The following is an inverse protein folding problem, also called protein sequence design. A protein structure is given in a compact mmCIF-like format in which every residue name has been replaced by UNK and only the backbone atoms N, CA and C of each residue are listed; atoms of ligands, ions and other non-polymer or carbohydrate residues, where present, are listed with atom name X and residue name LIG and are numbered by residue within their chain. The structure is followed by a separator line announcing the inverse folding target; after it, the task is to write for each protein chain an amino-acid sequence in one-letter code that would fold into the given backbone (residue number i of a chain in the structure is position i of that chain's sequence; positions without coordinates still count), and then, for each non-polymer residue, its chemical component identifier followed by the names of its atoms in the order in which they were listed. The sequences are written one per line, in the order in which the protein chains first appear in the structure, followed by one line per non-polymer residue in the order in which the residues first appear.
data_IF_133984382440
#
_entry.id   IF_133984382440
#
_cell.length_a   1.000
_cell.length_b   1.000
_cell.length_c   1.000
_cell.angle_alpha   90.00
_cell.angle_beta   90.00
_cell.angle_gamma   90.00
#
_symmetry.space_group_name_H-M   'P 1'
#
loop_
_entity.id
_entity.type
_entity.pdbx_description
1 polymer ?
#
# COMPACT_ATOMS: atom_id res chain seq x y z
N UNK A 1 -44.96 28.00 -20.01
CA UNK A 1 -44.21 28.03 -21.77
C UNK A 1 -42.53 28.76 -21.50
N UNK A 2 -42.43 30.32 -20.99
CA UNK A 2 -40.74 30.44 -20.76
C UNK A 2 -39.77 29.14 -20.37
N UNK A 3 -40.15 28.45 -19.45
CA UNK A 3 -39.55 27.13 -18.92
C UNK A 3 -39.21 26.82 -19.74
N UNK A 4 -40.06 26.42 -20.46
CA UNK A 4 -40.26 24.71 -21.73
C UNK A 4 -39.28 25.28 -22.91
N UNK A 5 -39.91 26.33 -22.91
CA UNK A 5 -38.93 27.05 -24.27
C UNK A 5 -36.93 27.30 -23.79
N UNK A 6 -37.13 27.15 -22.80
CA UNK A 6 -35.59 27.79 -21.94
C UNK A 6 -35.24 26.71 -21.87
N UNK A 7 -35.67 25.23 -21.41
CA UNK A 7 -35.18 23.83 -21.99
C UNK A 7 -34.99 23.73 -23.45
N UNK A 8 -36.14 23.34 -24.02
CA UNK A 8 -35.97 23.24 -25.53
C UNK A 8 -34.81 23.95 -26.34
N UNK A 9 -34.37 25.00 -26.02
CA UNK A 9 -33.22 25.65 -26.17
C UNK A 9 -31.68 25.31 -25.78
N UNK A 10 -32.07 24.74 -24.36
CA UNK A 10 -30.47 24.26 -24.06
C UNK A 10 -30.26 23.18 -24.67
N UNK A 11 -31.24 22.47 -25.11
CA UNK A 11 -31.26 20.95 -25.19
C UNK A 11 -30.60 21.24 -26.84
N UNK A 12 -31.25 21.93 -27.55
CA UNK A 12 -30.28 21.96 -28.55
C UNK A 12 -29.49 22.78 -29.33
N UNK A 13 -28.86 23.90 -28.25
CA UNK A 13 -27.69 24.34 -28.60
C UNK A 13 -26.67 23.85 -26.76
N UNK A 14 -27.07 23.54 -26.21
CA UNK A 14 -25.89 23.19 -25.25
C UNK A 14 -25.37 22.53 -25.33
N UNK A 15 -25.23 21.21 -26.03
CA UNK A 15 -24.18 20.17 -26.67
C UNK A 15 -23.07 21.27 -27.73
N UNK A 16 -23.52 21.88 -28.61
CA UNK A 16 -22.68 22.37 -29.72
C UNK A 16 -22.09 23.40 -28.69
N UNK A 17 -22.42 24.28 -27.68
CA UNK A 17 -22.15 25.15 -27.17
C UNK A 17 -20.56 24.43 -26.26
N UNK A 18 -20.83 23.50 -25.53
CA UNK A 18 -19.55 22.92 -24.99
C UNK A 18 -18.98 22.02 -26.08
N UNK A 19 -19.10 21.47 -27.55
CA UNK A 19 -18.51 21.04 -28.47
C UNK A 19 -17.61 21.95 -28.57
N UNK A 20 -17.88 23.16 -28.64
CA UNK A 20 -17.20 24.56 -29.38
C UNK A 20 -16.55 24.79 -28.23
N UNK A 21 -16.29 25.03 -26.72
CA UNK A 21 -15.57 25.08 -26.27
C UNK A 21 -14.13 24.37 -26.00
N UNK A 22 -15.19 22.83 -26.00
CA UNK A 22 -13.99 21.63 -26.33
C UNK A 22 -13.10 21.78 -27.41
N UNK A 23 -13.21 22.11 -28.68
CA UNK A 23 -12.69 22.26 -30.11
C UNK A 23 -11.85 23.63 -29.87
N UNK A 24 -12.38 24.87 -29.06
CA UNK A 24 -11.39 26.03 -28.93
C UNK A 24 -10.01 25.67 -27.75
N UNK A 25 -10.60 24.97 -27.10
CA UNK A 25 -9.32 24.25 -26.37
C UNK A 25 -8.34 23.80 -26.98
N UNK A 26 -8.89 22.64 -27.73
CA UNK A 26 -7.81 21.63 -28.56
C UNK A 26 -7.01 22.47 -29.44
N UNK A 27 -7.74 23.46 -29.90
CA UNK A 27 -7.06 24.42 -30.99
C UNK A 27 -5.60 25.28 -30.34
N UNK A 28 -6.38 26.06 -28.93
CA UNK A 28 -4.61 26.13 -28.70
C UNK A 28 -4.20 25.35 -27.54
N UNK A 29 -4.50 24.67 -27.53
CA UNK A 29 -3.63 23.37 -27.17
C UNK A 29 -2.43 22.81 -28.38
N UNK A 30 -3.01 22.29 -29.50
CA UNK A 30 -2.21 22.16 -30.46
C UNK A 30 -1.65 22.83 -31.09
N UNK A 31 -1.78 24.42 -31.11
CA UNK A 31 -0.69 25.68 -31.49
C UNK A 31 0.33 25.63 -30.08
N UNK A 32 0.19 25.43 -28.97
CA UNK A 32 1.36 25.44 -27.80
C UNK A 32 2.36 23.93 -28.59
N UNK A 33 1.38 22.91 -28.62
CA UNK A 33 2.63 21.82 -29.20
C UNK A 33 3.26 22.09 -30.48
N UNK A 34 2.82 22.78 -31.18
CA UNK A 34 3.54 23.30 -32.56
C UNK A 34 4.74 24.23 -32.12
N UNK A 35 4.22 24.95 -31.34
CA UNK A 35 4.99 25.92 -30.69
C UNK A 35 6.65 25.13 -29.86
N UNK A 36 6.28 23.96 -29.01
CA UNK A 36 7.06 23.38 -28.62
C UNK A 36 8.18 22.90 -29.66
N UNK A 37 7.54 21.80 -30.66
CA UNK A 37 7.71 21.33 -31.46
C UNK A 37 8.69 21.75 -31.97
N UNK A 38 8.45 23.37 -32.53
CA UNK A 38 9.87 24.33 -33.41
C UNK A 38 11.01 24.39 -32.54
N UNK A 39 10.34 24.50 -31.13
CA UNK A 39 11.29 25.03 -30.23
C UNK A 39 12.55 23.70 -29.65
N UNK A 40 11.69 22.35 -29.60
CA UNK A 40 12.54 21.24 -29.48
C UNK A 40 13.24 21.07 -30.87
N UNK A 41 13.00 21.67 -31.78
CA UNK A 41 13.36 21.47 -32.97
C UNK A 41 14.68 22.03 -33.00
N UNK A 42 14.63 23.49 -33.15
CA UNK A 42 15.39 24.28 -32.95
C UNK A 42 16.79 24.29 -31.93
N UNK A 43 15.92 23.91 -31.01
CA UNK A 43 17.31 23.13 -29.76
C UNK A 43 17.63 22.19 -29.62
N UNK A 44 17.27 21.12 -30.33
CA UNK A 44 17.63 19.62 -30.08
C UNK A 44 19.39 19.92 -30.36
N UNK A 45 19.96 20.45 -31.40
CA UNK A 45 21.27 20.51 -31.79
C UNK A 45 22.04 20.53 -30.94
N UNK A 46 21.30 21.72 -30.15
CA UNK A 46 22.19 22.44 -29.23
C UNK A 46 22.28 21.38 -27.69
N UNK A 47 21.32 20.99 -27.63
CA UNK A 47 21.20 20.05 -26.64
C UNK A 47 21.43 19.11 -26.24
N UNK A 48 22.21 18.13 -27.73
CA UNK A 48 22.90 16.86 -27.99
C UNK A 48 24.69 17.66 -28.31
N UNK A 49 24.66 18.58 -28.51
CA UNK A 49 26.27 19.23 -28.39
C UNK A 49 26.79 19.23 -26.96
N UNK A 50 25.51 20.08 -25.54
CA UNK A 50 26.05 19.81 -24.53
C UNK A 50 25.91 18.22 -23.77
N UNK A 51 25.09 17.41 -24.34
CA UNK A 51 25.16 16.71 -23.99
C UNK A 51 26.67 15.22 -24.07
N UNK A 52 26.86 15.41 -25.26
CA UNK A 52 28.05 14.79 -25.76
C UNK A 52 29.50 15.41 -25.06
N UNK A 53 29.17 16.70 -24.70
CA UNK A 53 30.45 17.64 -23.61
C UNK A 53 30.21 17.28 -22.33
N UNK A 54 29.63 16.90 -21.68
CA UNK A 54 29.32 15.95 -20.67
C UNK A 54 30.10 14.82 -20.71
N UNK A 55 30.02 14.25 -21.82
CA UNK A 55 30.67 12.55 -21.81
C UNK A 55 32.02 12.70 -22.27
N UNK A 56 32.79 13.96 -21.72
CA UNK A 56 33.70 14.01 -22.52
C UNK A 56 34.56 14.79 -23.99
N UNK A 57 33.76 14.61 -24.65
CA UNK A 57 33.81 14.73 -26.07
C UNK A 57 34.77 15.65 -26.29
N UNK A 58 35.21 15.94 -27.20
CA UNK A 58 35.90 17.53 -27.53
C UNK A 58 34.82 18.26 -28.37
N UNK A 59 34.39 19.71 -27.42
CA UNK A 59 32.99 20.09 -27.80
C UNK A 59 33.43 20.82 -28.96
N UNK A 60 34.21 21.02 -30.10
CA UNK A 60 34.37 21.54 -31.59
C UNK A 60 34.05 19.64 -32.33
N UNK A 61 34.31 18.70 -31.48
CA UNK A 61 33.82 17.48 -32.34
C UNK A 61 32.40 17.43 -32.36
N UNK A 62 31.84 17.22 -30.80
CA UNK A 62 30.54 17.02 -30.15
C UNK A 62 29.40 18.15 -31.47
N UNK A 63 29.59 19.74 -31.69
CA UNK A 63 28.86 20.04 -32.69
C UNK A 63 28.77 19.96 -33.62
N UNK A 64 30.48 19.52 -34.61
CA UNK A 64 29.90 18.36 -36.00
C UNK A 64 29.05 17.99 -36.04
N UNK A 65 29.29 16.52 -34.77
CA UNK A 65 28.60 15.55 -34.67
C UNK A 65 26.87 15.98 -34.94
N UNK A 66 26.73 16.69 -33.73
CA UNK A 66 25.35 17.29 -33.43
C UNK A 66 24.44 17.89 -35.00
N UNK A 67 25.59 18.81 -35.52
CA UNK A 67 24.77 19.17 -37.17
C UNK A 67 25.07 18.14 -38.02
N UNK A 68 25.54 17.23 -38.12
CA UNK A 68 25.52 16.04 -39.19
C UNK A 68 24.66 15.10 -38.77
N UNK A 69 24.22 14.66 -37.71
CA UNK A 69 22.98 14.16 -36.72
C UNK A 69 21.25 14.94 -36.99
N UNK A 70 21.71 16.11 -37.39
CA UNK A 70 20.15 17.18 -37.28
C UNK A 70 19.51 16.59 -38.10
N UNK A 71 20.12 15.84 -39.40
CA UNK A 71 19.23 15.79 -40.39
C UNK A 71 18.38 14.70 -40.30
N UNK A 72 19.18 13.83 -39.67
CA UNK A 72 18.35 12.64 -38.95
C UNK A 72 17.57 12.55 -37.96
N UNK A 73 17.87 13.33 -36.99
CA UNK A 73 16.87 13.99 -36.25
C UNK A 73 15.17 14.31 -36.59
N UNK A 74 15.39 15.24 -37.71
CA UNK A 74 14.50 15.70 -38.44
C UNK A 74 14.13 14.93 -39.21
N UNK A 75 14.27 14.26 -39.95
CA UNK A 75 14.05 12.39 -40.40
C UNK A 75 13.17 12.05 -39.73
N UNK A 76 13.27 11.49 -38.84
CA UNK A 76 12.40 11.21 -37.62
C UNK A 76 11.48 11.46 -37.73
N UNK A 77 11.53 12.71 -36.97
CA UNK A 77 10.93 13.26 -36.41
C UNK A 77 9.40 13.73 -37.39
N UNK A 78 9.86 14.37 -38.64
CA UNK A 78 8.93 14.28 -39.97
C UNK A 78 8.23 12.73 -39.71
N UNK A 79 8.88 11.66 -39.67
CA UNK A 79 8.14 10.74 -39.76
C UNK A 79 7.14 9.93 -38.56
N UNK A 80 7.47 9.99 -37.35
CA UNK A 80 7.33 10.42 -36.10
C UNK A 80 5.67 10.88 -36.16
N UNK A 81 5.86 12.29 -36.07
CA UNK A 81 4.94 13.18 -36.30
C UNK A 81 3.57 12.90 -36.52
N UNK A 82 3.35 12.34 -37.83
CA UNK A 82 2.13 12.55 -38.38
C UNK A 82 1.08 11.17 -38.07
N UNK A 83 2.28 9.98 -37.61
CA UNK A 83 1.67 8.88 -36.87
C UNK A 83 1.17 8.76 -35.31
N UNK A 84 1.76 9.94 -34.27
CA UNK A 84 1.56 10.21 -33.03
C UNK A 84 0.43 11.59 -33.73
N UNK A 85 0.82 12.01 -34.62
CA UNK A 85 -1.19 13.32 -34.67
C UNK A 85 -2.24 12.31 -35.01
N UNK A 86 -2.11 11.44 -35.77
CA UNK A 86 -3.31 10.66 -36.16
C UNK A 86 -3.74 10.10 -35.15
N UNK A 87 -3.25 9.08 -34.11
CA UNK A 87 -3.08 9.17 -32.54
C UNK A 87 -3.73 9.83 -31.98
N UNK A 88 -3.58 10.88 -31.93
CA UNK A 88 -3.92 11.98 -30.63
C UNK A 88 -5.16 12.57 -31.51
N UNK A 89 -5.85 12.71 -33.09
CA UNK A 89 -6.61 12.93 -33.19
C UNK A 89 -7.35 11.60 -33.05
N UNK A 90 -7.76 11.11 -33.23
CA UNK A 90 -8.50 9.34 -32.73
C UNK A 90 -8.96 9.85 -31.18
N UNK A 91 -7.97 9.88 -29.97
CA UNK A 91 -8.14 10.32 -29.09
C UNK A 91 -9.27 11.98 -28.75
N UNK A 92 -8.76 12.30 -29.72
CA UNK A 92 -9.61 13.77 -29.68
C UNK A 92 -11.05 14.02 -29.78
N UNK A 93 -11.05 13.15 -30.62
CA UNK A 93 -12.79 12.47 -31.60
C UNK A 93 -13.37 12.21 -29.94
N UNK A 94 -13.02 10.83 -29.75
CA UNK A 94 -13.81 10.14 -28.80
C UNK A 94 -13.76 11.02 -27.63
N UNK A 95 -13.19 12.00 -26.83
CA UNK A 95 -13.22 13.28 -26.22
C UNK A 95 -14.16 13.94 -26.32
N UNK A 96 -14.03 14.28 -27.24
CA UNK A 96 -15.25 14.99 -28.13
C UNK A 96 -16.73 14.83 -28.29
N UNK A 97 -16.76 13.42 -28.47
CA UNK A 97 -18.34 12.69 -27.97
C UNK A 97 -18.41 12.55 -26.70
N UNK A 98 -17.95 12.20 -25.73
CA UNK A 98 -17.98 12.67 -24.56
C UNK A 98 -18.52 13.77 -24.15
N UNK A 99 -17.68 14.70 -24.31
CA UNK A 99 -18.54 16.16 -23.65
C UNK A 99 -19.57 16.48 -24.49
N UNK A 100 -19.73 16.17 -25.93
CA UNK A 100 -21.22 16.43 -26.45
C UNK A 100 -22.23 15.44 -25.94
N UNK A 101 -21.96 14.00 -25.51
CA UNK A 101 -22.96 13.59 -24.33
C UNK A 101 -23.38 13.82 -23.34
N UNK A 102 -22.31 14.75 -22.35
CA UNK A 102 -22.38 14.76 -21.26
C UNK A 102 -23.02 16.10 -21.29
N UNK A 103 -22.62 17.32 -22.33
CA UNK A 103 -23.30 18.73 -22.30
C UNK A 103 -25.43 18.32 -22.93
N UNK A 104 -25.46 16.97 -23.51
CA UNK A 104 -26.84 16.89 -23.50
C UNK A 104 -27.14 16.23 -22.39
N UNK A 105 -26.71 15.80 -21.56
CA UNK A 105 -27.03 14.95 -20.33
C UNK A 105 -27.51 16.39 -19.50
N UNK A 106 -26.72 17.13 -18.91
CA UNK A 106 -26.69 18.62 -18.66
C UNK A 106 -27.55 19.30 -19.07
N UNK A 107 -28.42 19.62 -20.15
CA UNK A 107 -29.35 19.97 -20.62
C UNK A 107 -30.56 19.72 -20.42
N UNK A 108 -30.43 18.12 -20.34
CA UNK A 108 -31.85 17.43 -20.38
C UNK A 108 -32.20 17.42 -18.78
N UNK A 109 -31.22 18.01 -18.01
CA UNK A 109 -31.81 17.59 -16.26
C UNK A 109 -31.61 19.18 -15.57
N UNK A 110 -30.89 19.57 -16.78
CA UNK A 110 -30.74 21.21 -15.44
C UNK A 110 -30.75 22.53 -16.59
N UNK A 111 -30.96 21.89 -17.81
CA UNK A 111 -31.13 23.27 -18.99
C UNK A 111 -29.90 23.98 -18.76
N UNK A 112 -30.23 25.28 -18.92
CA UNK A 112 -28.89 26.56 -19.46
C UNK A 112 -28.01 26.25 -18.45
N UNK A 113 -28.73 26.34 -16.54
CA UNK A 113 -27.93 26.15 -15.63
C UNK A 113 -26.69 25.32 -15.85
N UNK A 114 -27.25 23.71 -16.00
CA UNK A 114 -26.22 22.63 -15.79
C UNK A 114 -24.94 22.82 -17.37
N UNK A 115 -25.76 23.48 -18.56
CA UNK A 115 -24.69 23.97 -19.25
C UNK A 115 -23.54 24.74 -18.61
N UNK A 116 -24.14 26.29 -17.85
CA UNK A 116 -23.51 27.06 -17.40
C UNK A 116 -21.87 26.41 -16.29
N UNK A 117 -22.64 25.85 -15.42
CA UNK A 117 -21.82 25.06 -14.81
C UNK A 117 -20.71 24.30 -15.15
N UNK A 118 -21.25 23.25 -16.34
CA UNK A 118 -20.07 22.55 -17.42
C UNK A 118 -19.09 23.28 -17.85
N UNK A 119 -19.18 24.81 -18.58
CA UNK A 119 -18.70 25.43 -19.57
C UNK A 119 -17.94 26.29 -18.52
N UNK A 120 -18.13 26.88 -16.93
CA UNK A 120 -17.35 27.31 -16.24
C UNK A 120 -16.18 26.33 -15.42
N UNK A 121 -16.89 24.66 -15.50
CA UNK A 121 -15.79 23.85 -15.15
C UNK A 121 -14.55 23.75 -15.90
N UNK A 122 -12.83 23.81 -15.41
CA UNK A 122 -11.91 23.89 -16.21
C UNK A 122 -11.48 21.95 -17.12
N UNK A 123 -11.97 21.69 -18.09
CA UNK A 123 -11.93 20.64 -19.17
C UNK A 123 -11.01 19.86 -18.79
N UNK A 124 -11.22 18.75 -17.60
CA UNK A 124 -10.56 17.75 -17.34
C UNK A 124 -9.87 16.61 -18.30
N UNK A 125 -10.31 16.80 -19.30
CA UNK A 125 -10.07 16.00 -20.46
C UNK A 125 -8.51 16.49 -21.21
N UNK A 126 -8.13 17.86 -21.07
CA UNK A 126 -6.78 18.30 -20.56
C UNK A 126 -5.56 17.51 -20.51
N UNK A 127 -6.01 16.85 -19.35
CA UNK A 127 -5.48 16.12 -18.11
C UNK A 127 -5.27 14.31 -18.81
N UNK A 128 -6.21 14.10 -19.73
CA UNK A 128 -5.87 12.99 -20.30
C UNK A 128 -5.19 12.36 -21.41
N UNK A 129 -5.27 13.19 -21.93
CA UNK A 129 -4.12 13.38 -23.46
C UNK A 129 -2.62 14.20 -23.06
N UNK A 130 -2.65 15.03 -22.48
CA UNK A 130 -1.19 15.26 -21.46
C UNK A 130 -0.68 14.18 -20.78
N UNK A 131 -1.32 13.43 -19.97
CA UNK A 131 -1.09 12.68 -19.24
C UNK A 131 -0.41 11.01 -20.03
N UNK A 132 -1.11 11.14 -20.75
CA UNK A 132 -1.12 9.80 -22.26
C UNK A 132 0.56 10.19 -23.17
N UNK A 133 0.65 11.15 -23.39
CA UNK A 133 1.51 11.92 -23.40
C UNK A 133 2.79 11.48 -22.48
N UNK A 134 2.45 12.17 -21.32
CA UNK A 134 3.92 12.06 -20.40
C UNK A 134 4.00 10.79 -20.05
N UNK A 135 2.73 9.57 -20.03
CA UNK A 135 3.13 8.45 -19.56
C UNK A 135 3.82 7.64 -20.80
N UNK A 136 3.64 8.17 -22.18
CA UNK A 136 4.48 7.32 -23.50
C UNK A 136 6.10 7.59 -23.59
N UNK A 137 5.82 9.28 -23.05
CA UNK A 137 7.41 9.49 -22.58
C UNK A 137 7.79 9.43 -21.56
N UNK A 138 7.72 8.86 -20.48
CA UNK A 138 7.90 7.80 -19.61
C UNK A 138 8.67 6.95 -20.03
N UNK A 139 7.77 6.12 -20.73
CA UNK A 139 7.82 4.84 -20.93
C UNK A 139 9.41 4.55 -21.93
N UNK A 140 9.15 5.73 -22.75
CA UNK A 140 10.68 5.83 -23.48
C UNK A 140 12.31 6.57 -23.15
N UNK A 141 12.05 7.16 -21.86
CA UNK A 141 12.64 7.94 -21.36
C UNK A 141 13.39 6.56 -20.60
N UNK A 142 12.65 5.89 -19.93
CA UNK A 142 13.22 5.38 -18.88
C UNK A 142 13.30 3.50 -19.54
N UNK A 143 14.20 3.01 -19.53
CA UNK A 143 14.68 1.65 -19.96
C UNK A 143 13.97 0.62 -18.56
N UNK A 144 13.28 0.13 -19.28
CA UNK A 144 12.08 -0.95 -18.92
C UNK A 144 13.36 -1.66 -17.34
N UNK A 145 13.44 -0.93 -16.68
CA UNK A 145 12.92 -2.04 -15.41
C UNK A 145 11.93 -2.08 -14.74
N UNK A 146 11.38 -3.03 -15.01
CA UNK A 146 10.08 -3.49 -14.38
C UNK A 146 9.47 -3.06 -13.28
N UNK A 147 8.83 -2.57 -13.13
CA UNK A 147 7.50 -1.80 -11.85
C UNK A 147 6.92 -1.41 -12.25
N UNK A 148 5.64 -2.16 -12.79
CA UNK A 148 4.47 -1.30 -13.45
C UNK A 148 3.93 -0.10 -11.82
N UNK A 149 3.41 0.81 -12.82
CA UNK A 149 3.06 2.30 -11.80
C UNK A 149 1.28 1.81 -11.82
N UNK A 150 1.07 1.53 -10.99
CA UNK A 150 -0.61 1.45 -10.51
C UNK A 150 -0.70 2.95 -9.95
N UNK A 151 -1.11 3.85 -9.78
CA UNK A 151 -1.64 4.91 -9.44
C UNK A 151 -1.91 4.99 -7.53
N UNK A 152 -1.86 6.02 -7.19
CA UNK A 152 -2.02 6.27 -5.60
C UNK A 152 -3.40 6.12 -5.36
N UNK A 153 -3.99 5.27 -5.04
CA UNK A 153 -4.89 5.19 -4.33
C UNK A 153 -4.40 5.63 -2.90
N UNK A 154 -5.17 6.38 -2.25
CA UNK A 154 -5.16 6.52 -0.69
C UNK A 154 -5.60 5.62 -0.17
N UNK A 155 -5.26 4.94 0.73
CA UNK A 155 -4.97 4.26 1.40
C UNK A 155 -6.03 4.56 2.99
N UNK A 156 -7.18 4.19 2.73
CA UNK A 156 -8.39 4.70 4.18
C UNK A 156 -7.46 3.61 5.18
N UNK A 157 -7.74 4.71 6.33
CA UNK A 157 -6.61 4.38 7.66
C UNK A 157 -7.91 3.88 8.61
N UNK A 158 -10.02 4.67 8.28
CA UNK A 158 -10.54 4.28 8.98
C UNK A 158 -11.36 2.50 9.00
N UNK A 159 -11.55 3.08 7.20
CA UNK A 159 -11.21 1.46 6.91
C UNK A 159 -10.78 -0.10 7.46
N UNK A 160 -9.33 0.34 7.68
CA UNK A 160 -8.69 -0.60 8.26
C UNK A 160 -8.50 -0.92 9.73
N UNK A 161 -9.09 -0.42 10.46
CA UNK A 161 -8.94 0.07 11.76
C UNK A 161 -10.48 -0.19 12.21
N UNK A 162 -11.37 0.09 11.45
CA UNK A 162 -13.14 -0.67 11.58
C UNK A 162 -13.02 -2.37 11.09
N UNK A 163 -11.86 -2.56 10.49
CA UNK A 163 -11.50 -4.49 9.83
C UNK A 163 -11.13 -5.10 11.03
N UNK A 164 -10.15 -4.27 11.76
CA UNK A 164 -9.56 -4.46 13.14
C UNK A 164 -10.38 -5.23 13.78
N UNK A 165 -10.90 -3.73 14.30
CA UNK A 165 -11.94 -3.76 15.51
C UNK A 165 -13.22 -4.83 15.65
N UNK A 166 -13.84 -5.41 14.41
CA UNK A 166 -14.81 -6.46 13.85
C UNK A 166 -14.31 -7.77 14.11
N UNK A 167 -12.72 -7.98 14.17
CA UNK A 167 -11.99 -9.36 14.36
C UNK A 167 -12.63 -9.39 16.28
N UNK A 168 -11.65 -8.48 16.15
CA UNK A 168 -11.73 -8.54 18.08
C UNK A 168 -12.55 -8.90 18.58
N UNK A 169 -13.64 -8.26 18.05
CA UNK A 169 -14.88 -8.60 18.76
C UNK A 169 -15.52 -9.76 18.74
N UNK A 170 -15.19 -10.88 17.29
CA UNK A 170 -15.95 -11.98 16.66
C UNK A 170 -14.72 -13.11 17.35
N UNK A 171 -14.11 -13.06 17.88
CA UNK A 171 -13.40 -14.41 18.61
C UNK A 171 -13.48 -15.02 19.65
N UNK A 172 -13.64 -16.30 19.51
CA UNK A 172 -14.05 -16.61 20.73
C UNK A 172 -12.82 -16.96 21.89
N UNK A 173 -13.26 -17.15 23.07
CA UNK A 173 -12.21 -17.10 24.24
C UNK A 173 -11.60 -18.54 24.12
N UNK A 174 -10.34 -18.44 24.09
CA UNK A 174 -9.29 -19.18 23.84
C UNK A 174 -8.62 -20.41 24.72
N UNK A 175 -9.60 -20.11 26.38
CA UNK A 175 -9.82 -20.85 27.72
C UNK A 175 -11.03 -22.04 26.99
N UNK A 176 -11.96 -21.59 26.80
CA UNK A 176 -13.06 -22.21 26.83
C UNK A 176 -12.96 -23.88 26.08
N UNK A 177 -12.25 -23.27 24.60
CA UNK A 177 -11.54 -24.22 23.70
C UNK A 177 -10.81 -25.38 24.26
N UNK A 178 -9.67 -24.90 24.80
CA UNK A 178 -8.47 -25.82 25.49
C UNK A 178 -8.94 -26.74 26.04
N UNK A 179 -10.45 -26.28 26.84
CA UNK A 179 -11.62 -27.49 27.81
C UNK A 179 -11.71 -28.24 26.85
N UNK A 180 -12.54 -27.88 25.90
CA UNK A 180 -13.10 -28.43 24.83
C UNK A 180 -12.47 -29.88 23.88
N UNK A 181 -10.75 -29.73 23.65
CA UNK A 181 -10.04 -30.27 23.11
C UNK A 181 -10.01 -31.51 24.61
N UNK A 182 -9.64 -30.94 25.50
CA UNK A 182 -9.41 -31.94 26.75
C UNK A 182 -10.39 -32.72 26.69
N UNK A 183 -11.56 -32.51 26.82
CA UNK A 183 -12.46 -33.48 27.06
C UNK A 183 -13.21 -34.34 25.62
N UNK A 184 -13.07 -33.63 25.08
CA UNK A 184 -12.98 -34.72 23.46
C UNK A 184 -11.73 -35.74 23.20
N UNK A 185 -10.77 -35.57 23.41
CA UNK A 185 -9.66 -36.52 23.99
C UNK A 185 -9.97 -37.82 24.62
N UNK A 186 -10.31 -36.60 25.52
CA UNK A 186 -11.06 -38.72 26.95
C UNK A 186 -12.01 -39.41 26.27
N UNK A 187 -12.83 -38.76 25.19
CA UNK A 187 -14.42 -39.87 24.62
C UNK A 187 -14.31 -39.85 22.99
N UNK A 188 -13.42 -41.02 22.74
CA UNK A 188 -13.21 -41.05 21.16
C UNK A 188 -14.19 -41.09 20.42
N UNK A 189 -14.72 -40.10 20.07
CA UNK A 189 -15.58 -39.89 18.77
C UNK A 189 -15.04 -39.68 17.86
N UNK A 190 -14.76 -39.70 16.05
CA UNK A 190 -13.92 -39.63 15.41
C UNK A 190 -13.91 -38.57 14.60
N UNK A 191 -15.19 -38.30 14.55
CA UNK A 191 -16.41 -37.07 14.01
C UNK A 191 -16.01 -35.72 15.32
N UNK A 192 -15.87 -36.08 16.36
CA UNK A 192 -15.84 -35.03 17.16
C UNK A 192 -14.31 -34.10 17.21
N UNK A 193 -13.39 -34.97 17.14
CA UNK A 193 -11.80 -34.97 16.79
C UNK A 193 -11.15 -34.37 16.05
N UNK A 194 -12.14 -34.65 14.64
CA UNK A 194 -12.03 -34.00 12.92
C UNK A 194 -12.62 -32.29 13.44
N UNK A 195 -14.01 -32.38 14.29
CA UNK A 195 -14.47 -30.52 14.44
C UNK A 195 -13.46 -29.93 15.37
N UNK A 196 -12.75 -30.86 15.89
CA UNK A 196 -11.86 -29.99 16.92
C UNK A 196 -10.72 -29.89 16.24
N UNK A 197 -9.81 -30.53 15.39
CA UNK A 197 -8.97 -30.11 14.58
C UNK A 197 -9.22 -29.28 13.73
N UNK A 198 -10.05 -28.77 12.74
CA UNK A 198 -11.06 -28.12 12.24
C UNK A 198 -11.12 -26.48 13.07
N UNK A 199 -11.84 -26.79 14.03
CA UNK A 199 -11.34 -25.31 14.81
C UNK A 199 -10.43 -24.82 15.24
N UNK A 200 -9.44 -25.68 15.60
CA UNK A 200 -8.00 -25.46 16.10
C UNK A 200 -7.52 -24.62 14.99
N UNK A 201 -7.55 -25.39 13.57
CA UNK A 201 -6.86 -25.18 12.58
C UNK A 201 -7.68 -23.42 12.11
N UNK A 202 -8.84 -23.34 12.06
CA UNK A 202 -9.53 -22.21 12.29
C UNK A 202 -9.26 -20.83 12.82
N UNK A 203 -8.78 -21.43 14.08
CA UNK A 203 -8.61 -20.31 15.27
C UNK A 203 -6.46 -19.97 14.83
N UNK A 204 -5.97 -20.58 14.44
CA UNK A 204 -4.69 -20.86 13.89
C UNK A 204 -4.57 -19.34 12.89
N UNK A 205 -5.67 -20.13 11.50
CA UNK A 205 -5.67 -19.08 10.52
C UNK A 205 -6.04 -17.33 11.07
N UNK A 206 -7.22 -17.41 12.04
CA UNK A 206 -7.52 -16.22 12.80
C UNK A 206 -6.46 -15.70 13.74
N UNK A 207 -5.55 -16.02 14.17
CA UNK A 207 -4.31 -15.31 15.08
C UNK A 207 -3.29 -15.15 13.96
N UNK A 208 -3.24 -15.91 13.06
CA UNK A 208 -2.43 -15.42 12.11
C UNK A 208 -2.77 -14.38 11.08
N UNK A 209 -4.03 -14.37 10.92
CA UNK A 209 -4.81 -12.79 10.23
C UNK A 209 -4.56 -11.56 10.79
N UNK A 210 -4.87 -12.05 12.73
CA UNK A 210 -4.72 -10.66 13.26
C UNK A 210 -3.29 -9.90 13.23
N UNK A 211 -2.42 -11.18 13.47
CA UNK A 211 -1.37 -10.60 13.48
C UNK A 211 -0.66 -9.96 12.41
N UNK A 212 -1.05 -10.40 11.15
CA UNK A 212 -0.80 -9.88 9.61
C UNK A 212 -1.32 -8.54 9.45
N UNK A 213 -3.01 -8.49 10.12
CA UNK A 213 -3.45 -6.81 10.16
C UNK A 213 -2.84 -6.12 10.61
N UNK A 214 -2.53 -6.47 12.35
CA UNK A 214 -1.80 -5.57 13.24
C UNK A 214 -0.44 -5.06 12.40
N UNK A 215 0.28 -5.72 11.56
CA UNK A 215 1.76 -5.14 11.22
C UNK A 215 1.16 -4.33 10.02
N UNK A 216 -0.08 -4.97 9.13
CA UNK A 216 -0.28 -4.09 8.24
C UNK A 216 -0.24 -2.60 8.71
N UNK A 217 -1.44 -2.72 9.31
CA UNK A 217 -1.69 -1.51 10.11
C UNK A 217 -0.65 -0.59 10.71
N UNK A 218 0.29 -0.99 11.32
CA UNK A 218 1.26 -0.38 12.26
C UNK A 218 2.10 0.28 11.04
N UNK A 219 2.58 -0.74 9.54
CA UNK A 219 3.20 0.06 8.58
C UNK A 219 2.55 1.37 7.87
N UNK A 220 1.62 0.81 7.60
CA UNK A 220 0.51 1.96 6.54
C UNK A 220 0.67 2.95 7.50
N UNK A 221 -0.08 3.05 8.64
CA UNK A 221 0.29 4.34 9.98
C UNK A 221 1.54 4.76 9.75
N UNK A 222 2.54 4.54 9.93
CA UNK A 222 4.11 4.71 10.07
C UNK A 222 4.23 5.15 8.53
N UNK A 223 4.11 4.90 7.69
CA UNK A 223 3.95 5.72 6.40
C UNK A 223 3.19 7.28 6.17
N UNK A 224 2.02 6.74 6.53
CA UNK A 224 1.21 8.08 6.84
C UNK A 224 1.89 9.14 7.67
N UNK A 225 2.34 9.02 8.73
CA UNK A 225 2.58 10.51 9.79
C UNK A 225 4.18 10.84 9.00
N UNK A 226 5.08 10.06 8.29
CA UNK A 226 5.86 10.46 7.97
C UNK A 226 5.54 11.43 6.80
N UNK A 227 4.89 11.17 5.87
CA UNK A 227 3.99 11.88 4.51
C UNK A 227 3.56 12.85 5.46
N UNK A 228 2.48 12.90 6.64
CA UNK A 228 2.25 14.13 6.60
C UNK A 228 2.71 15.26 6.88
N UNK A 229 3.95 14.72 8.10
CA UNK A 229 5.55 15.41 8.42
C UNK A 229 5.88 16.19 7.26
N UNK A 230 6.01 15.25 6.29
CA UNK A 230 6.97 15.82 4.77
C UNK A 230 5.96 17.24 4.39
N UNK A 231 4.97 16.88 4.44
CA UNK A 231 4.14 17.77 3.79
C UNK A 231 4.00 18.82 4.44
N UNK A 232 3.99 19.27 6.02
CA UNK A 232 4.04 19.92 7.02
C UNK A 232 5.29 20.78 6.97
N UNK A 233 6.24 20.33 6.90
CA UNK A 233 7.71 20.14 7.26
C UNK A 233 7.99 20.47 8.45
N UNK A 234 7.36 19.44 9.35
CA UNK A 234 8.05 19.32 10.18
C UNK A 234 9.22 18.03 9.91
N UNK A 235 9.95 17.79 11.12
CA UNK A 235 10.80 16.63 11.12
C UNK A 235 9.57 15.46 11.54
N UNK A 236 9.68 14.74 11.19
CA UNK A 236 8.56 13.35 11.41
C UNK A 236 9.57 12.66 12.90
N UNK A 237 8.70 12.97 14.11
CA UNK A 237 9.20 11.99 14.79
C UNK A 237 9.25 10.55 14.80
N UNK A 238 9.57 9.69 14.24
CA UNK A 238 9.58 8.36 14.28
C UNK A 238 10.17 8.07 15.51
N UNK A 239 9.51 6.88 16.52
CA UNK A 239 10.09 5.51 17.26
C UNK A 239 10.65 4.96 16.46
N UNK A 240 11.40 4.57 15.38
CA UNK A 240 12.00 3.40 14.32
C UNK A 240 13.07 3.04 15.42
N UNK A 241 13.23 1.82 15.77
CA UNK A 241 14.10 1.26 16.07
C UNK A 241 15.15 1.07 15.80
N UNK A 242 15.81 1.58 14.63
CA UNK A 242 16.74 1.30 13.91
C UNK A 242 17.87 2.49 14.73
N UNK A 243 17.05 3.78 14.56
CA UNK A 243 17.33 4.90 15.18
C UNK A 243 16.91 5.82 15.82
N UNK A 244 16.86 6.08 16.93
CA UNK A 244 16.11 6.62 17.87
C UNK A 244 16.27 8.10 18.32
N UNK A 245 15.47 8.80 17.23
CA UNK A 245 15.05 9.95 17.15
C UNK A 245 15.81 10.52 16.35
N UNK A 246 15.54 10.01 15.07
CA UNK A 246 16.17 10.86 13.97
C UNK A 246 15.67 11.68 12.92
N UNK A 247 16.16 12.59 12.67
CA UNK A 247 15.62 13.81 11.71
C UNK A 247 15.23 12.98 10.34
N UNK A 248 14.38 12.82 10.13
CA UNK A 248 13.92 12.66 8.28
C UNK A 248 14.18 13.70 7.33
N UNK A 249 15.27 13.81 6.87
CA UNK A 249 15.26 15.02 5.74
C UNK A 249 15.04 14.38 4.19
N UNK A 250 15.49 13.38 4.33
CA UNK A 250 15.21 12.56 3.08
C UNK A 250 15.01 10.89 3.41
N UNK A 251 13.58 10.76 3.22
CA UNK A 251 13.07 9.25 4.06
C UNK A 251 13.13 8.17 2.78
N UNK A 252 13.67 7.11 2.95
CA UNK A 252 14.06 6.24 2.42
C UNK A 252 13.50 4.61 3.24
N UNK A 253 12.98 3.69 2.64
CA UNK A 253 12.18 2.14 3.04
C UNK A 253 13.91 1.12 2.87
N UNK A 254 14.06 1.07 3.83
CA UNK A 254 15.16 -0.12 4.13
C UNK A 254 14.32 -1.48 5.14
N UNK A 255 14.50 -2.44 3.72
CA UNK A 255 13.34 -4.21 3.69
C UNK A 255 14.79 -5.09 3.27
N UNK A 256 14.13 -6.09 4.44
CA UNK A 256 14.60 -7.38 4.03
C UNK A 256 13.98 -7.89 3.26
N UNK A 257 14.45 -8.75 1.95
CA UNK A 257 14.27 -9.35 1.09
C UNK A 257 14.62 -10.55 1.07
N UNK A 258 13.79 -11.83 0.68
CA UNK A 258 14.03 -13.01 0.27
C UNK A 258 13.76 -13.41 -0.98
N UNK A 259 14.75 -14.62 -1.78
CA UNK A 259 14.91 -14.95 -2.74
C UNK A 259 13.11 -15.95 -2.72
N UNK A 260 12.27 -16.21 -3.75
CA UNK A 260 11.33 -16.92 -3.97
C UNK A 260 11.12 -17.52 -5.61
N UNK A 261 11.54 -18.28 -6.35
CA UNK A 261 10.91 -18.75 -7.42
C UNK A 261 11.55 -17.61 -8.05
N UNK A 262 12.83 -17.35 -8.07
CA UNK A 262 13.58 -16.08 -8.91
C UNK A 262 12.68 -14.47 -8.50
N UNK A 263 12.24 -14.66 -7.32
CA UNK A 263 11.75 -13.04 -7.41
C UNK A 263 11.88 -13.35 -5.87
N UNK A 264 12.57 -12.00 -5.84
CA UNK A 264 12.80 -11.21 -4.42
C UNK A 264 11.35 -10.71 -3.88
N UNK A 265 10.71 -10.52 -2.63
CA UNK A 265 9.97 -10.43 -1.34
C UNK A 265 10.35 -9.71 -0.45
N UNK A 266 9.51 -8.92 0.10
CA UNK A 266 9.99 -8.72 1.62
C UNK A 266 9.61 -9.24 2.77
N UNK A 267 10.35 -9.57 3.41
CA UNK A 267 10.32 -10.29 4.77
C UNK A 267 9.47 -9.60 5.65
N UNK A 268 8.33 -10.17 6.47
CA UNK A 268 7.23 -9.31 6.94
C UNK A 268 7.75 -8.90 8.42
N UNK A 269 7.55 -7.92 8.41
CA UNK A 269 7.70 -6.74 9.76
C UNK A 269 9.20 -6.55 9.27
N UNK A 270 9.70 -6.61 8.68
CA UNK A 270 11.15 -6.17 8.17
C UNK A 270 11.74 -4.78 7.83
N UNK A 271 10.37 -4.03 7.11
CA UNK A 271 10.50 -2.41 6.60
C UNK A 271 10.71 -1.75 7.60
N UNK A 272 11.94 -0.79 7.78
CA UNK A 272 12.57 0.02 8.31
C UNK A 272 12.43 1.61 7.72
N UNK A 273 11.95 2.46 8.19
CA UNK A 273 11.95 3.98 8.08
C UNK A 273 13.33 4.87 8.47
N UNK A 274 14.31 5.50 7.49
CA UNK A 274 15.00 6.15 8.02
C UNK A 274 15.56 7.09 6.97
N UNK A 275 16.45 7.80 7.21
CA UNK A 275 17.06 9.41 6.71
C UNK A 275 18.38 8.21 5.85
N UNK A 276 18.49 8.81 4.54
CA UNK A 276 19.21 8.34 3.08
C UNK A 276 20.77 8.49 4.16
N UNK A 277 21.10 9.93 4.11
CA UNK A 277 22.07 10.14 4.90
C UNK A 277 22.77 9.26 5.56
N UNK A 278 21.94 9.34 6.84
CA UNK A 278 22.13 8.22 8.07
C UNK A 278 21.98 6.85 7.94
N UNK A 279 21.15 6.15 6.92
CA UNK A 279 21.55 5.24 6.73
C UNK A 279 22.68 4.79 5.88
N UNK A 280 23.37 5.54 5.10
CA UNK A 280 24.66 5.90 4.11
C UNK A 280 25.70 5.91 5.08
N UNK A 281 25.95 6.49 6.11
CA UNK A 281 26.66 6.72 7.34
C UNK A 281 26.97 5.80 8.04
N UNK A 282 26.02 4.87 8.47
CA UNK A 282 26.15 3.96 8.96
C UNK A 282 26.38 2.97 8.43
N UNK A 283 25.98 2.21 7.12
CA UNK A 283 26.34 1.38 6.45
C UNK A 283 27.92 1.49 5.73
N UNK A 284 28.53 2.92 5.95
CA UNK A 284 29.86 2.82 5.49
C UNK A 284 30.68 2.41 6.97
N UNK A 285 30.12 2.63 8.22
CA UNK A 285 30.67 2.55 9.87
C UNK A 285 30.34 1.37 10.16
N UNK A 286 29.02 0.55 9.77
CA UNK A 286 28.74 -0.68 10.48
C UNK A 286 27.80 -1.68 9.48
N UNK A 287 28.03 -2.01 9.27
CA UNK A 287 27.01 -3.06 8.08
C UNK A 287 26.09 -4.30 9.03
N UNK A 288 26.07 -3.96 10.17
CA UNK A 288 25.69 -4.76 10.94
C UNK A 288 24.27 -3.91 11.92
N UNK A 289 23.13 -4.43 11.65
CA UNK A 289 21.56 -3.97 12.18
C UNK A 289 21.94 -3.91 13.50
N UNK A 290 21.88 -2.58 14.24
CA UNK A 290 21.56 -3.16 15.81
C UNK A 290 20.72 -3.63 16.47
N UNK A 291 19.96 -3.38 16.06
CA UNK A 291 18.27 -4.23 16.84
C UNK A 291 18.57 -5.94 16.37
N UNK A 292 18.73 -6.22 15.25
CA UNK A 292 18.92 -7.65 14.66
C UNK A 292 20.04 -8.71 15.11
N UNK A 293 21.17 -7.55 14.60
CA UNK A 293 22.85 -8.24 15.08
C UNK A 293 22.45 -8.87 13.15
N UNK A 294 21.96 -8.58 12.74
CA UNK A 294 21.82 -9.05 11.28
C UNK A 294 22.83 -8.61 10.25
N UNK A 295 23.81 -9.12 9.31
CA UNK A 295 25.04 -8.62 8.82
C UNK A 295 24.06 -8.26 7.25
N UNK A 296 24.15 -6.90 6.97
CA UNK A 296 23.82 -6.77 5.82
C UNK A 296 24.48 -7.48 4.11
N UNK A 297 25.67 -7.54 4.59
CA UNK A 297 26.27 -8.53 3.59
C UNK A 297 26.20 -9.57 3.02
N UNK A 298 25.72 -10.25 4.87
CA UNK A 298 25.36 -12.05 4.48
C UNK A 298 24.12 -11.81 5.52
N UNK A 299 22.70 -11.51 5.38
CA UNK A 299 22.06 -11.39 5.81
C UNK A 299 21.14 -13.39 6.17
N UNK A 300 20.55 -13.20 7.33
CA UNK A 300 20.46 -14.02 8.32
C UNK A 300 19.15 -14.76 7.04
N UNK A 301 19.13 -16.39 6.79
CA UNK A 301 18.06 -16.92 5.65
C UNK A 301 16.76 -16.29 6.79
N UNK A 302 15.39 -16.08 5.61
CA UNK A 302 14.02 -16.44 6.23
C UNK A 302 13.71 -17.90 5.50
N UNK A 303 13.03 -18.63 6.28
CA UNK A 303 12.71 -19.67 6.46
C UNK A 303 13.64 -20.87 5.32
N UNK A 304 15.09 -20.81 5.87
CA UNK A 304 16.10 -21.43 4.69
C UNK A 304 16.29 -20.65 3.08
N UNK A 305 15.26 -19.36 2.92
CA UNK A 305 15.84 -18.93 1.92
C UNK A 305 16.81 -17.89 1.96
N UNK A 306 16.98 -17.11 0.38
CA UNK A 306 18.72 -16.39 0.33
C UNK A 306 17.60 -15.28 0.87
N UNK A 307 18.53 -14.82 1.53
CA UNK A 307 18.44 -12.84 1.89
C UNK A 307 19.18 -11.79 1.31
N UNK A 308 18.32 -10.91 1.40
CA UNK A 308 19.62 -9.68 1.16
C UNK A 308 18.29 -8.25 1.95
N UNK A 309 19.68 -7.37 1.82
CA UNK A 309 18.95 -6.08 2.55
C UNK A 309 19.27 -5.30 0.77
N UNK A 310 17.83 -4.66 0.87
CA UNK A 310 17.45 -3.20 0.07
C UNK A 310 17.09 -2.15 0.48
N UNK A 311 17.37 -1.09 -0.22
CA UNK A 311 16.53 0.44 -0.02
C UNK A 311 16.05 0.81 -1.34
N UNK A 312 15.03 1.39 -1.25
CA UNK A 312 13.68 2.41 -1.47
C UNK A 312 13.49 3.58 -1.28
N UNK A 313 13.65 4.76 -2.30
CA UNK A 313 12.84 5.89 -2.06
C UNK A 313 11.24 5.99 -1.56
N UNK A 314 11.60 6.79 -0.58
CA UNK A 314 10.14 6.81 0.36
C UNK A 314 8.94 6.89 -0.37
N UNK A 315 7.69 5.94 -0.24
CA UNK A 315 6.95 5.87 -0.60
C UNK A 315 5.55 5.25 0.37
N UNK A 316 4.34 6.29 0.37
CA UNK A 316 3.20 5.05 1.02
C UNK A 316 3.12 4.10 0.69
N UNK A 317 3.30 3.58 -0.36
CA UNK A 317 2.97 2.31 -1.07
C UNK A 317 4.59 1.64 -1.31
N UNK A 318 4.43 0.54 -0.03
CA UNK A 318 5.54 0.13 0.14
C UNK A 318 5.73 -1.41 -0.16
N UNK A 319 6.61 -2.09 -0.96
CA UNK A 319 6.40 -3.42 -1.47
C UNK A 319 5.86 -4.15 -0.42
N UNK A 320 6.46 -4.15 1.19
CA UNK A 320 5.56 -5.08 1.91
C UNK A 320 4.39 -4.92 2.41
N UNK A 321 3.77 -3.75 2.31
CA UNK A 321 2.05 -3.28 2.53
C UNK A 321 1.59 -3.97 0.87
N UNK A 322 1.66 -3.87 0.08
CA UNK A 322 1.77 -4.31 -1.54
C UNK A 322 1.02 -6.04 -0.77
N UNK A 323 2.62 -6.97 -0.64
CA UNK A 323 2.69 -8.14 -0.42
C UNK A 323 1.69 -8.63 0.86
N UNK A 324 1.78 -8.29 1.90
CA UNK A 324 0.88 -8.15 3.25
C UNK A 324 -0.47 -7.89 3.36
N UNK A 325 -1.21 -7.00 1.68
CA UNK A 325 -2.48 -7.22 1.96
C UNK A 325 -3.08 -8.56 0.92
N UNK A 326 -2.09 -8.83 0.03
CA UNK A 326 -2.22 -10.35 -0.74
C UNK A 326 -2.25 -11.37 0.18
N UNK A 327 -1.06 -11.51 1.17
CA UNK A 327 -1.72 -12.36 2.50
C UNK A 327 -3.07 -12.31 3.28
N UNK A 328 -3.38 -11.28 3.13
CA UNK A 328 -4.51 -10.74 4.18
C UNK A 328 -5.83 -11.03 3.36
N UNK A 329 -5.67 -10.50 2.00
CA UNK A 329 -6.21 -11.51 1.14
C UNK A 329 -6.82 -12.96 0.82
N UNK A 330 -5.83 -13.72 1.19
CA UNK A 330 -5.37 -15.18 1.00
C UNK A 330 -6.11 -15.69 2.46
N UNK A 331 -5.57 -15.18 3.50
CA UNK A 331 -5.99 -15.95 4.74
C UNK A 331 -7.52 -15.46 4.99
N UNK A 332 -8.11 -13.98 4.53
CA UNK A 332 -9.11 -14.22 4.34
C UNK A 332 -10.42 -14.74 3.64
N UNK A 333 -10.01 -15.66 2.57
CA UNK A 333 -10.57 -16.57 1.51
C UNK A 333 -10.53 -17.87 2.38
N UNK A 334 -9.09 -18.18 2.97
CA UNK A 334 -9.07 -19.44 3.38
C UNK A 334 -10.05 -19.62 4.56
N UNK A 335 -10.11 -19.02 5.39
CA UNK A 335 -11.00 -18.69 6.86
C UNK A 335 -12.50 -18.96 6.55
N UNK A 336 -12.67 -18.33 5.17
CA UNK A 336 -13.91 -18.17 4.48
C UNK A 336 -14.20 -19.28 4.15
N UNK A 337 -13.38 -20.29 3.71
CA UNK A 337 -13.60 -21.72 2.84
C UNK A 337 -13.69 -22.09 4.40
N UNK A 338 -12.87 -22.74 5.43
CA UNK A 338 -12.97 -23.12 6.57
C UNK A 338 -14.20 -23.10 7.39
N UNK A 339 -14.70 -21.77 7.31
CA UNK A 339 -16.17 -21.51 7.85
C UNK A 339 -17.10 -22.37 7.28
N UNK A 340 -17.18 -22.08 5.80
CA UNK A 340 -17.89 -22.80 4.99
C UNK A 340 -17.81 -24.71 5.40
N UNK A 341 -16.93 -25.24 5.52
CA UNK A 341 -16.65 -26.22 5.85
C UNK A 341 -17.43 -26.87 6.82
N UNK A 342 -16.98 -25.81 8.35
CA UNK A 342 -17.68 -26.06 9.15
C UNK A 342 -19.57 -25.71 9.33
N UNK A 343 -19.77 -25.11 8.21
CA UNK A 343 -21.61 -24.57 8.54
C UNK A 343 -21.66 -26.27 7.36
N UNK A 344 -21.10 -26.57 6.55
CA UNK A 344 -21.42 -27.94 5.85
C UNK A 344 -21.52 -29.19 6.83
N UNK A 345 -20.72 -29.39 7.85
CA UNK A 345 -19.94 -30.25 8.60
C UNK A 345 -21.36 -30.48 9.58
N UNK A 346 -22.18 -29.49 9.85
CA UNK A 346 -23.55 -29.16 9.99
C UNK A 346 -24.71 -29.51 10.04
N UNK A 347 -24.91 -29.78 8.56
CA UNK A 347 -26.27 -30.06 7.99
C UNK A 347 -26.81 -31.30 7.91
N UNK A 348 -26.16 -32.32 8.92
CA UNK A 348 -27.21 -33.62 9.58
C UNK A 348 -26.87 -33.82 10.69
N UNK A 349 -28.15 -33.53 11.95
CA UNK A 349 -29.33 -33.91 11.63
C UNK A 349 -30.57 -32.79 12.33
N UNK A 350 -31.42 -32.26 12.21
CA UNK A 350 -32.38 -32.22 13.18
C UNK A 350 -33.24 -33.39 13.08
N UNK A 351 -32.64 -34.12 14.29
CA UNK A 351 -33.16 -35.52 14.58
C UNK A 351 -33.85 -35.15 16.00
N UNK A 352 -35.24 -35.00 16.39
CA UNK A 352 -36.04 -35.16 17.19
C UNK A 352 -36.29 -36.29 17.72
N UNK A 353 -36.40 -36.33 18.71
CA UNK A 353 -36.94 -37.98 19.52
C UNK A 353 -35.81 -38.75 19.50
N UNK A 354 -35.24 -39.13 20.94
CA UNK A 354 -35.93 -39.50 22.19
C UNK A 354 -34.91 -39.58 23.43
N UNK A 355 -35.62 -39.60 24.38
CA UNK A 355 -35.27 -39.50 25.57
C UNK A 355 -35.47 -38.44 26.67
N UNK A 356 -35.80 -37.82 27.31
CA UNK A 356 -37.03 -38.20 27.78
C UNK A 356 -36.80 -39.97 28.85
N UNK A 357 -36.15 -40.15 29.48
CA UNK A 357 -36.34 -40.51 31.00
C UNK A 357 -34.82 -40.70 31.80
N UNK A 358 -34.37 -39.37 32.71
CA UNK A 358 -33.69 -39.44 34.12
C UNK A 358 -34.43 -38.75 34.78
N UNK A 359 -35.57 -38.93 35.60
CA UNK A 359 -35.49 -38.41 36.91
C UNK A 359 -34.73 -39.09 38.02
N UNK A 360 -34.38 -38.59 39.25
CA UNK A 360 -34.19 -39.11 40.40
C UNK A 360 -32.59 -39.25 40.35
N UNK A 361 -31.43 -38.28 40.96
CA UNK A 361 -31.40 -38.53 42.25
C UNK A 361 -30.74 -37.00 43.03
N UNK A 362 -32.29 -36.83 43.90
CA UNK A 362 -31.85 -35.66 45.19
C UNK A 362 -30.44 -35.87 46.24
N UNK A 363 -30.98 -34.97 47.01
CA UNK A 363 -29.42 -34.85 48.07
C UNK A 363 -28.21 -33.94 47.82
N UNK A 364 -27.74 -32.69 48.19
CA UNK A 364 -27.85 -32.31 49.57
C UNK A 364 -28.37 -30.87 49.58
N UNK A 365 -28.68 -29.84 50.42
CA UNK A 365 -29.20 -28.65 51.03
C UNK A 365 -28.43 -28.57 52.50
N UNK A 366 -27.07 -27.92 52.56
CA UNK A 366 -27.14 -28.03 54.12
C UNK A 366 -26.25 -26.64 54.17
N UNK A 367 -27.30 -25.82 55.03
CA UNK A 367 -27.55 -24.13 55.17
C UNK A 367 -26.55 -23.81 56.69
N UNK A 368 -26.04 -22.86 56.77
CA UNK A 368 -25.11 -21.89 58.06
C UNK A 368 -23.78 -22.32 58.03
N UNK A 369 -22.64 -21.54 58.80
CA UNK A 369 -23.08 -20.41 59.46
C UNK A 369 -21.79 -19.38 59.07
N UNK A 370 -21.72 -18.41 59.78
CA UNK A 370 -20.92 -17.37 59.50
C UNK A 370 -19.53 -17.27 60.28
N UNK A 371 -18.82 -17.10 60.28
CA UNK A 371 -17.67 -16.44 61.41
C UNK A 371 -16.47 -15.97 60.88
N UNK A 372 -16.29 -14.70 61.23
CA UNK A 372 -15.30 -13.56 60.91
C UNK A 372 -14.66 -13.90 62.59
N UNK A 373 -13.12 -14.12 62.13
CA UNK A 373 -12.62 -13.16 63.36
C UNK A 373 -11.10 -13.02 62.38
N UNK A 374 -10.56 -11.85 62.78
CA UNK A 374 -9.62 -10.82 62.48
C UNK A 374 -8.30 -11.18 63.65
N UNK A 375 -6.95 -11.17 62.70
CA UNK A 375 -6.05 -10.34 63.39
C UNK A 375 -4.74 -11.18 63.92
N UNK A 376 -3.20 -11.19 63.33
CA UNK A 376 -2.14 -10.74 63.50
C UNK A 376 -1.39 -11.60 64.09
N UNK A 377 -0.13 -11.40 63.49
CA UNK A 377 1.02 -11.10 64.07
C UNK A 377 2.26 -12.26 63.87
N UNK A 378 3.54 -11.37 63.84
CA UNK A 378 5.11 -12.13 63.64
C UNK A 378 5.44 -13.33 63.17
N UNK A 379 6.89 -13.94 62.70
CA UNK A 379 8.13 -13.24 62.68
C UNK A 379 8.99 -12.98 61.45
N UNK A 380 9.84 -12.38 61.19
CA UNK A 380 11.08 -12.01 60.89
C UNK A 380 11.84 -13.28 60.45
N UNK A 381 12.37 -13.36 59.53
CA UNK A 381 14.53 -13.78 59.36
C UNK A 381 14.91 -12.86 57.69
N UNK A 382 15.56 -12.84 57.97
CA UNK A 382 16.77 -11.76 56.94
C UNK A 382 17.78 -12.90 56.80
N UNK A 383 18.40 -12.72 55.52
CA UNK A 383 20.02 -12.42 56.24
C UNK A 383 20.64 -11.79 54.81
N UNK A 384 21.21 -10.82 55.33
CA UNK A 384 22.38 -9.93 54.61
C UNK A 384 23.40 -10.63 53.88
N UNK A 385 24.24 -10.12 53.09
CA UNK A 385 25.16 -11.08 53.03
C UNK A 385 25.73 -11.06 51.32
N UNK A 386 26.78 -10.72 50.34
CA UNK A 386 28.27 -10.08 50.62
C UNK A 386 28.74 -9.16 49.25
N UNK A 387 28.61 -8.14 49.15
CA UNK A 387 29.80 -7.19 48.50
C UNK A 387 30.84 -7.92 48.13
N UNK A 388 31.13 -7.90 46.83
CA UNK A 388 32.28 -8.36 46.43
C UNK A 388 32.60 -7.62 45.22
N UNK A 389 33.78 -6.24 45.02
CA UNK A 389 34.46 -5.44 44.39
C UNK A 389 35.42 -6.37 43.57
N UNK A 390 35.07 -5.94 41.68
CA UNK A 390 36.88 -6.19 41.49
C UNK A 390 36.35 -5.81 40.06
N UNK A 391 37.11 -4.19 39.97
CA UNK A 391 37.36 -3.56 38.74
C UNK A 391 39.37 -4.06 38.69
N UNK A 392 39.72 -4.78 37.70
CA UNK A 392 40.77 -3.59 37.21
C UNK A 392 40.42 -3.20 35.38
N UNK A 393 40.30 -2.23 34.54
CA UNK A 393 41.90 -1.80 34.31
C UNK A 393 42.44 -2.09 33.41
N UNK A 394 42.23 -0.89 32.14
CA UNK A 394 42.43 -1.09 30.97
C UNK A 394 42.85 0.12 30.20
N UNK A 395 44.24 0.69 30.01
CA UNK A 395 44.38 2.03 29.51
C UNK A 395 44.75 1.70 28.11
N UNK A 396 44.77 2.79 27.21
CA UNK A 396 45.40 3.00 25.71
C UNK A 396 46.43 2.56 25.25
N UNK A 397 46.66 2.59 23.97
CA UNK A 397 47.84 2.56 23.16
C UNK A 397 47.23 2.77 22.05
#
# INVERSE_FOLDING_TARGET
MLKFLNHASAFLLGPFLLLIKYLLVQFFVALGFVGLTIAFVVMSPVLLGFSLNILGVNSTLAMIFGVLLAPFALFVSVCAVPIVSLYCIGLAIGDALKVFFEGFGAALYDGWAGIFENFAQPIGYFSSTGQSLLVLIHRLVIPANNSHPHDPQTIDLDELQQEHDAIESNLPDVHEMRDLLQEATNTIQPDALKQATTLVHFHEQAEKLKAELERHYQLAKNLSEVAEAMDQKKTPALEDELFEKMELERPVLFVKEYLDHDKWHAVPGSTKITDYNSLKTWLNQNAIIPTTRDSIHSPTPYQGKKCRYAYYPFSVKCKELVESSVRINQLKKDLHQLSKQFNQGKALEPSKTVLSDAKHVTFYKSSNDGKKVDTSVEKSVEPEMVLSDSNPGFSPN
#
